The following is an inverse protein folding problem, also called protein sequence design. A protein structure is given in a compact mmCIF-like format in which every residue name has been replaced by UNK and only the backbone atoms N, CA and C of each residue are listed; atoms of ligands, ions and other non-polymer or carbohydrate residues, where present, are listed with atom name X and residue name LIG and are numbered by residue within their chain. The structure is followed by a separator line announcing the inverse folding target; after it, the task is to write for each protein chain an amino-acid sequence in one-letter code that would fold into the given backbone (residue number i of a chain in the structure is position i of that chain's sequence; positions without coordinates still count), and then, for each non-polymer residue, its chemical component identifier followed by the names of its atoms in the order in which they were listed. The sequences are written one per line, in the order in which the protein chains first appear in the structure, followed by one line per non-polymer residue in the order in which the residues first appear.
data_IF_257075244868
#
_entry.id   IF_257075244868
#
_cell.length_a   1.000
_cell.length_b   1.000
_cell.length_c   1.000
_cell.angle_alpha   90.00
_cell.angle_beta   90.00
_cell.angle_gamma   90.00
#
_symmetry.space_group_name_H-M   'P 1'
#
loop_
_entity.id
_entity.type
_entity.pdbx_description
1 polymer ?
#
# COMPACT_ATOMS: atom_id res chain seq x y z
N UNK A 1 31.33 18.23 18.41
CA UNK A 1 32.66 18.06 18.18
C UNK A 1 31.24 17.04 16.05
N UNK A 2 32.05 17.95 15.18
CA UNK A 2 31.29 17.87 14.38
C UNK A 2 31.40 15.92 13.74
N UNK A 3 30.71 15.30 13.51
CA UNK A 3 30.73 13.98 13.51
C UNK A 3 31.20 13.73 11.49
N UNK A 4 32.21 13.32 11.56
CA UNK A 4 32.28 13.08 10.35
C UNK A 4 31.70 12.40 9.53
N UNK A 5 31.60 12.44 8.61
CA UNK A 5 30.24 11.73 7.40
C UNK A 5 30.29 10.04 7.60
N UNK A 6 29.51 9.39 7.28
CA UNK A 6 30.02 8.32 7.42
C UNK A 6 29.86 7.88 6.07
N UNK A 7 31.09 6.33 5.86
CA UNK A 7 31.73 6.44 4.57
C UNK A 7 30.81 5.18 3.87
N UNK A 8 30.04 5.39 2.87
CA UNK A 8 29.49 4.25 2.11
C UNK A 8 30.50 3.87 0.43
N UNK A 9 30.71 2.82 0.56
CA UNK A 9 31.00 2.15 -0.77
C UNK A 9 30.49 1.11 -1.23
N UNK A 10 30.18 1.59 -2.44
CA UNK A 10 28.99 0.86 -3.53
C UNK A 10 30.33 0.17 -4.75
N UNK A 11 29.85 -1.07 -4.59
CA UNK A 11 30.29 -2.61 -5.24
C UNK A 11 29.44 -2.43 -6.14
N UNK A 12 29.70 -2.88 -7.56
CA UNK A 12 29.05 -2.65 -8.39
C UNK A 12 29.56 -3.92 -9.68
N UNK A 13 28.85 -4.71 -10.56
CA UNK A 13 29.71 -5.26 -11.72
C UNK A 13 29.26 -4.18 -13.04
N UNK A 14 30.46 -3.79 -13.43
CA UNK A 14 30.17 -3.11 -14.91
C UNK A 14 29.46 -3.72 -16.05
N UNK A 15 28.63 -4.04 -15.61
CA UNK A 15 27.76 -5.26 -16.70
C UNK A 15 27.11 -4.14 -17.99
N UNK A 16 26.61 -2.95 -17.78
CA UNK A 16 26.01 -1.96 -18.80
C UNK A 16 26.47 -0.46 -18.43
N UNK A 17 26.59 0.40 -19.70
CA UNK A 17 26.43 1.82 -19.51
C UNK A 17 25.58 2.22 -18.23
N UNK A 18 24.54 2.07 -18.83
CA UNK A 18 22.90 2.40 -18.17
C UNK A 18 23.06 1.89 -16.75
N UNK A 19 23.56 0.77 -16.33
CA UNK A 19 23.64 0.49 -14.93
C UNK A 19 25.08 1.22 -14.26
N UNK A 20 26.09 1.52 -15.25
CA UNK A 20 26.94 2.59 -14.21
C UNK A 20 26.60 3.56 -13.66
N UNK A 21 25.71 4.07 -15.01
CA UNK A 21 25.18 5.85 -14.84
C UNK A 21 23.84 5.67 -13.99
N UNK A 22 23.16 4.53 -13.28
CA UNK A 22 22.23 4.72 -11.87
C UNK A 22 23.32 4.31 -10.81
N UNK A 23 24.34 4.03 -10.87
CA UNK A 23 25.20 3.78 -9.93
C UNK A 23 25.82 4.65 -9.03
N UNK A 24 26.31 6.00 -10.62
CA UNK A 24 26.16 7.53 -10.20
C UNK A 24 25.09 8.22 -9.60
N UNK A 25 24.37 7.79 -10.08
CA UNK A 25 22.89 8.20 -9.55
C UNK A 25 22.41 8.29 -7.68
N UNK A 26 22.65 7.09 -7.87
CA UNK A 26 22.66 6.57 -5.92
C UNK A 26 23.58 6.90 -5.66
N UNK A 27 25.02 7.01 -5.98
CA UNK A 27 25.99 7.66 -5.65
C UNK A 27 25.98 8.93 -4.76
N UNK A 28 25.59 10.14 -5.76
CA UNK A 28 25.23 11.48 -5.83
C UNK A 28 24.38 11.62 -4.64
N UNK A 29 23.25 10.94 -4.56
CA UNK A 29 21.95 10.48 -3.71
C UNK A 29 22.38 10.92 -2.21
N UNK A 30 23.23 9.49 -2.33
CA UNK A 30 23.73 9.10 -1.20
C UNK A 30 24.49 10.36 -0.25
N UNK A 31 25.27 10.81 -1.18
CA UNK A 31 25.87 12.05 -1.16
C UNK A 31 25.48 13.43 -0.98
N UNK A 32 24.34 13.65 -1.29
CA UNK A 32 23.56 14.69 -0.89
C UNK A 32 22.32 14.38 0.58
N UNK A 33 22.04 13.61 1.11
CA UNK A 33 21.75 12.97 2.18
C UNK A 33 23.16 12.70 3.37
N UNK A 34 24.37 13.57 3.36
CA UNK A 34 25.24 13.25 3.64
C UNK A 34 26.51 12.69 4.42
N UNK A 35 26.35 11.33 3.62
CA UNK A 35 27.11 10.23 3.35
C UNK A 35 28.24 10.73 2.49
N UNK A 36 29.61 9.85 3.02
CA UNK A 36 31.06 10.25 2.14
C UNK A 36 30.99 9.42 1.40
N UNK A 37 30.18 8.81 0.07
CA UNK A 37 29.92 7.69 -0.71
C UNK A 37 30.68 7.72 -1.69
N UNK A 38 31.40 6.42 -2.16
CA UNK A 38 32.03 6.33 -3.14
C UNK A 38 31.88 4.70 -4.05
N UNK A 39 32.10 4.75 -5.05
CA UNK A 39 32.63 3.46 -6.04
C UNK A 39 33.42 3.27 -6.62
N UNK A 40 33.95 1.77 -6.98
CA UNK A 40 34.73 1.44 -7.47
C UNK A 40 35.35 2.60 -8.88
N UNK A 41 34.09 2.62 -10.04
CA UNK A 41 34.72 3.55 -10.95
C UNK A 41 34.94 5.14 -10.83
N UNK A 42 34.05 5.35 -9.55
CA UNK A 42 34.79 6.91 -9.25
C UNK A 42 36.02 6.65 -9.01
N UNK A 43 36.62 6.26 -8.28
CA UNK A 43 37.70 5.96 -7.50
C UNK A 43 38.81 5.74 -8.56
N UNK A 44 38.69 4.96 -9.68
CA UNK A 44 39.91 4.51 -10.51
C UNK A 44 39.93 5.22 -11.35
N UNK A 45 38.60 6.64 -11.82
CA UNK A 45 38.63 7.28 -12.72
C UNK A 45 39.78 8.52 -12.15
N UNK A 46 40.07 8.60 -11.34
CA UNK A 46 40.80 9.75 -10.63
C UNK A 46 42.26 9.40 -9.99
N UNK A 47 42.57 8.10 -9.85
CA UNK A 47 44.14 7.50 -9.94
C UNK A 47 44.40 5.97 -10.00
N UNK A 48 45.84 6.03 -10.65
CA UNK A 48 45.68 4.16 -10.56
C UNK A 48 45.86 3.61 -9.27
N UNK A 49 44.92 2.66 -9.28
CA UNK A 49 45.14 1.81 -7.69
C UNK A 49 44.76 0.24 -8.43
N UNK A 50 45.44 -0.61 -7.15
CA UNK A 50 45.09 -1.78 -7.43
C UNK A 50 43.98 -1.93 -6.54
N UNK A 51 43.03 -2.91 -7.42
CA UNK A 51 41.16 -3.22 -8.00
C UNK A 51 41.25 -3.77 -5.98
N UNK A 52 41.99 -4.94 -6.10
CA UNK A 52 42.28 -6.12 -5.20
C UNK A 52 42.55 -4.95 -4.06
N UNK A 53 43.49 -4.34 -3.49
CA UNK A 53 43.67 -3.43 -2.18
C UNK A 53 42.80 -2.54 -2.27
N UNK A 54 42.52 -1.76 -3.05
CA UNK A 54 41.27 -0.73 -2.95
C UNK A 54 40.19 -1.47 -2.45
N UNK A 55 39.53 -2.57 -2.77
CA UNK A 55 38.54 -3.52 -2.50
C UNK A 55 38.80 -4.07 -0.93
N UNK A 56 39.97 -4.53 -0.47
CA UNK A 56 40.44 -4.73 0.90
C UNK A 56 40.00 -3.44 1.72
N UNK A 57 40.52 -2.21 1.68
CA UNK A 57 40.74 -1.30 2.27
C UNK A 57 39.30 -0.81 2.43
N UNK A 58 38.81 -0.69 1.47
CA UNK A 58 36.97 -0.17 1.42
C UNK A 58 35.93 -1.13 2.44
N UNK A 59 36.24 -2.83 1.88
CA UNK A 59 35.16 -3.31 2.88
C UNK A 59 35.59 -2.95 4.63
N UNK A 60 36.93 -3.16 4.63
CA UNK A 60 37.64 -3.15 6.29
C UNK A 60 37.01 -1.64 6.72
N UNK A 61 37.65 -0.80 6.36
CA UNK A 61 37.40 0.49 6.95
C UNK A 61 35.92 1.61 6.52
N UNK A 62 35.18 0.87 5.87
CA UNK A 62 34.01 2.20 5.55
C UNK A 62 33.23 1.49 6.58
N UNK A 63 31.84 2.07 7.03
CA UNK A 63 30.75 2.11 7.25
C UNK A 63 29.73 1.07 7.27
N UNK A 64 29.53 1.30 5.91
CA UNK A 64 28.70 0.73 4.84
C UNK A 64 29.28 0.01 3.46
N UNK A 65 28.99 -0.71 3.02
CA UNK A 65 29.42 -1.72 1.98
C UNK A 65 27.61 -2.23 1.19
N UNK A 66 27.52 -1.11 0.30
CA UNK A 66 26.50 -1.50 -0.85
C UNK A 66 27.04 -2.35 -1.96
N UNK A 67 26.35 -3.71 -2.02
CA UNK A 67 26.45 -4.47 -2.71
C UNK A 67 25.38 -4.69 -4.44
N UNK A 68 25.56 -4.28 -5.01
CA UNK A 68 24.75 -4.05 -6.54
C UNK A 68 24.45 -5.44 -7.29
N UNK A 69 23.53 -6.36 -7.21
CA UNK A 69 23.86 -7.40 -7.36
C UNK A 69 23.35 -7.65 -8.33
N UNK A 70 23.66 -8.33 -9.68
CA UNK A 70 23.03 -8.74 -11.05
C UNK A 70 23.11 -10.26 -11.09
N UNK A 71 22.28 -10.52 -12.00
CA UNK A 71 22.63 -12.52 -12.71
C UNK A 71 23.86 -12.86 -13.28
N UNK A 72 24.80 -11.88 -13.39
CA UNK A 72 25.95 -11.87 -13.81
C UNK A 72 26.93 -11.78 -12.89
N UNK A 73 26.71 -11.21 -11.51
CA UNK A 73 26.90 -11.16 -10.59
C UNK A 73 26.98 -12.65 -10.01
N UNK A 74 25.83 -12.57 -9.46
CA UNK A 74 25.37 -14.15 -8.96
C UNK A 74 25.61 -15.02 -8.85
N UNK A 75 26.23 -15.72 -10.97
CA UNK A 75 26.62 -16.46 -11.63
C UNK A 75 28.49 -16.44 -10.74
N UNK A 76 29.17 -15.37 -11.22
CA UNK A 76 30.31 -15.38 -11.03
C UNK A 76 30.49 -15.46 -9.01
N UNK A 77 29.87 -15.16 -8.34
CA UNK A 77 30.39 -15.16 -6.77
C UNK A 77 30.38 -16.57 -6.30
N UNK A 78 28.85 -17.13 -6.95
CA UNK A 78 29.02 -18.76 -6.82
C UNK A 78 29.77 -19.53 -7.59
N UNK A 79 30.76 -19.20 -8.48
CA UNK A 79 31.81 -20.29 -9.02
C UNK A 79 33.03 -19.52 -8.31
N UNK A 80 32.83 -18.44 -7.42
CA UNK A 80 34.49 -17.50 -7.03
C UNK A 80 34.81 -17.17 -8.05
N UNK A 81 34.60 -16.91 -9.23
CA UNK A 81 35.22 -16.48 -10.65
C UNK A 81 35.60 -14.75 -10.48
N UNK A 82 36.86 -14.64 -10.92
CA UNK A 82 37.32 -13.26 -10.83
C UNK A 82 37.65 -12.38 -9.97
N UNK A 83 37.14 -11.19 -10.28
CA UNK A 83 36.80 -9.97 -8.95
C UNK A 83 35.51 -9.92 -8.12
N UNK A 84 34.87 -10.57 -8.67
CA UNK A 84 33.54 -10.88 -8.34
C UNK A 84 33.40 -12.05 -7.12
N UNK A 85 34.38 -13.04 -7.29
CA UNK A 85 34.59 -14.39 -6.45
C UNK A 85 35.69 -13.49 -5.62
N UNK A 86 36.66 -12.87 -5.38
CA UNK A 86 36.78 -11.92 -4.27
C UNK A 86 36.84 -11.25 -3.55
N UNK A 87 35.24 -10.37 -4.39
CA UNK A 87 34.95 -9.83 -3.41
C UNK A 87 33.80 -10.69 -2.16
N UNK A 88 33.17 -12.04 -3.09
CA UNK A 88 32.47 -12.47 -2.32
C UNK A 88 33.28 -13.41 -1.33
N UNK A 89 34.85 -13.54 -1.37
CA UNK A 89 35.72 -14.10 -0.03
C UNK A 89 35.60 -13.18 0.99
N UNK A 90 35.96 -11.50 0.54
CA UNK A 90 35.87 -10.66 1.65
C UNK A 90 34.57 -10.21 2.16
N UNK A 91 33.41 -10.61 1.57
CA UNK A 91 31.96 -10.34 2.61
C UNK A 91 31.80 -11.23 3.25
N UNK A 92 32.53 -12.71 3.03
CA UNK A 92 32.37 -13.30 4.33
C UNK A 92 32.23 -12.99 5.69
N UNK A 93 33.60 -13.00 6.13
CA UNK A 93 34.03 -12.04 7.46
C UNK A 93 32.91 -10.74 8.00
N UNK A 94 32.42 -10.19 7.03
CA UNK A 94 31.60 -9.06 7.11
C UNK A 94 30.07 -9.81 7.63
N UNK A 95 29.57 -10.52 7.04
CA UNK A 95 28.76 -11.53 6.91
C UNK A 95 28.19 -12.28 8.13
N UNK A 96 29.77 -12.75 8.09
CA UNK A 96 29.81 -13.29 10.03
C UNK A 96 29.72 -12.62 11.50
N UNK A 97 30.24 -11.35 11.31
CA UNK A 97 30.66 -10.05 12.31
C UNK A 97 29.45 -9.13 12.51
N UNK A 98 29.73 -8.47 11.39
CA UNK A 98 28.64 -7.28 11.12
C UNK A 98 27.68 -7.36 9.70
N UNK A 99 26.84 -8.21 10.04
CA UNK A 99 25.85 -8.28 8.72
C UNK A 99 25.03 -6.85 8.53
N UNK A 100 24.64 -5.58 9.63
CA UNK A 100 24.56 -5.03 9.04
C UNK A 100 25.27 -3.42 8.41
N UNK A 101 26.44 -3.96 8.40
CA UNK A 101 27.62 -2.97 7.22
C UNK A 101 27.23 -3.44 5.98
N UNK A 102 26.88 -4.75 5.79
CA UNK A 102 26.66 -4.79 4.60
C UNK A 102 24.74 -4.70 4.13
N UNK A 103 24.79 -3.85 2.92
CA UNK A 103 23.40 -3.68 2.27
C UNK A 103 23.35 -3.86 1.08
N UNK A 104 22.16 -5.18 0.77
CA UNK A 104 22.51 -5.78 -0.58
C UNK A 104 21.45 -4.94 -1.12
N UNK A 105 21.52 -4.36 -2.43
CA UNK A 105 21.13 -3.95 -3.54
C UNK A 105 20.32 -4.94 -5.03
N UNK A 106 19.33 -4.78 -5.59
CA UNK A 106 19.23 -5.36 -7.14
C UNK A 106 18.74 -4.46 -7.42
N UNK A 107 18.94 -4.64 -9.05
CA UNK A 107 18.21 -3.49 -10.04
C UNK A 107 17.61 -4.53 -10.63
N UNK A 108 17.13 -6.25 -10.69
CA UNK A 108 16.40 -7.01 -11.53
C UNK A 108 15.48 -7.70 -10.41
N UNK A 109 14.16 -7.73 -11.19
CA UNK A 109 13.17 -8.42 -9.95
C UNK A 109 13.78 -9.26 -8.96
N UNK A 110 13.46 -9.39 -8.32
CA UNK A 110 14.20 -10.49 -7.14
C UNK A 110 13.54 -11.61 -7.32
N UNK A 111 11.62 -11.70 -8.06
CA UNK A 111 10.85 -13.20 -8.22
C UNK A 111 12.46 -14.04 -9.05
N UNK A 112 13.26 -13.62 -10.04
CA UNK A 112 13.84 -14.33 -10.74
C UNK A 112 14.95 -15.66 -10.15
N UNK A 113 15.00 -15.04 -8.98
CA UNK A 113 15.90 -15.79 -7.38
C UNK A 113 17.81 -16.39 -8.20
N UNK A 114 17.86 -15.61 -9.29
CA UNK A 114 19.14 -15.93 -9.77
C UNK A 114 20.15 -15.00 -9.44
N UNK A 115 19.89 -13.81 -9.19
CA UNK A 115 20.45 -12.60 -8.90
C UNK A 115 20.94 -12.78 -7.39
N UNK A 116 20.23 -13.48 -6.40
CA UNK A 116 20.95 -13.26 -5.16
C UNK A 116 21.98 -14.53 -5.17
N UNK A 117 23.34 -14.46 -5.05
CA UNK A 117 24.07 -15.75 -5.04
C UNK A 117 23.74 -16.75 -3.65
N UNK A 118 24.09 -17.69 -3.33
CA UNK A 118 24.08 -18.54 -2.53
C UNK A 118 24.55 -17.77 -1.60
N UNK A 119 25.85 -17.47 -1.41
CA UNK A 119 26.00 -16.85 0.28
C UNK A 119 25.39 -16.12 0.92
N UNK A 120 24.10 -15.23 0.13
CA UNK A 120 23.37 -14.14 0.68
C UNK A 120 22.40 -14.71 0.71
N UNK A 121 21.97 -15.97 0.14
CA UNK A 121 20.55 -16.44 0.21
C UNK A 121 19.85 -15.99 2.12
N UNK A 122 18.94 -15.87 2.62
CA UNK A 122 18.12 -15.41 3.61
C UNK A 122 18.80 -13.54 3.95
N UNK A 123 20.01 -13.24 3.45
CA UNK A 123 19.64 -11.88 3.62
C UNK A 123 18.97 -10.70 3.32
N UNK A 124 18.54 -10.16 3.83
CA UNK A 124 17.55 -8.52 3.55
C UNK A 124 18.02 -8.24 2.25
N UNK A 125 17.57 -7.89 1.25
CA UNK A 125 18.32 -7.27 0.11
C UNK A 125 16.87 -6.04 -0.35
N UNK A 126 16.83 -5.14 -0.93
CA UNK A 126 16.32 -3.53 -1.11
C UNK A 126 16.05 -3.97 -2.70
N UNK A 127 14.68 -3.94 -3.37
CA UNK A 127 14.96 -3.87 -4.99
C UNK A 127 14.75 -2.67 -5.52
N UNK A 128 14.85 -2.62 -6.41
CA UNK A 128 15.30 -1.21 -7.34
C UNK A 128 14.73 -1.74 -8.88
N UNK A 129 14.51 -2.39 -9.44
CA UNK A 129 13.89 -2.99 -10.30
C UNK A 129 12.55 -2.18 -11.06
N UNK A 130 12.26 -1.93 -10.18
CA UNK A 130 11.03 -0.76 -10.92
C UNK A 130 11.37 0.89 -10.75
N UNK A 131 11.98 1.14 -12.04
CA UNK A 131 12.03 2.45 -11.77
C UNK A 131 11.01 3.94 -11.04
N UNK A 132 9.66 3.28 -11.53
CA UNK A 132 8.70 4.30 -10.16
C UNK A 132 8.79 4.19 -8.69
N UNK A 133 9.57 3.17 -8.60
CA UNK A 133 9.70 2.68 -7.22
C UNK A 133 10.82 3.68 -6.39
N UNK A 134 11.99 4.25 -7.23
CA UNK A 134 13.21 4.25 -6.73
C UNK A 134 13.25 5.72 -5.89
N UNK A 135 11.73 6.44 -5.88
CA UNK A 135 12.19 7.02 -4.47
C UNK A 135 11.40 6.43 -2.78
N UNK A 136 10.76 5.48 -3.52
CA UNK A 136 10.70 4.92 -1.74
C UNK A 136 11.62 4.10 -2.02
N UNK A 137 11.89 3.57 -2.73
CA UNK A 137 13.20 2.35 -2.11
C UNK A 137 14.45 3.08 -1.64
N UNK A 138 15.00 4.21 -2.42
CA UNK A 138 16.22 4.95 -1.75
C UNK A 138 15.85 5.87 -0.34
N UNK A 139 14.16 6.30 -0.06
CA UNK A 139 13.62 6.16 1.32
C UNK A 139 14.08 5.31 2.47
N UNK A 140 14.09 3.87 1.84
CA UNK A 140 14.18 2.63 2.75
C UNK A 140 15.60 2.51 2.89
N UNK A 141 16.47 2.72 2.00
CA UNK A 141 18.00 2.34 1.89
C UNK A 141 18.55 3.71 2.76
N UNK A 142 18.07 4.84 2.62
CA UNK A 142 18.19 5.71 3.79
C UNK A 142 18.01 6.03 5.34
N UNK A 143 16.98 5.50 5.59
CA UNK A 143 16.51 4.70 7.13
C UNK A 143 17.63 3.49 7.59
N UNK A 144 17.67 2.28 6.74
CA UNK A 144 18.41 1.34 6.89
C UNK A 144 20.31 1.92 7.48
N UNK A 145 20.72 2.63 6.73
CA UNK A 145 21.85 3.47 6.68
C UNK A 145 22.08 4.02 7.94
N UNK A 146 20.27 4.96 8.31
CA UNK A 146 20.32 5.72 9.82
C UNK A 146 20.11 4.77 11.25
N UNK A 147 19.57 3.52 10.79
CA UNK A 147 19.54 2.45 11.50
C UNK A 147 18.03 2.77 12.60
N UNK A 148 17.45 3.47 11.41
CA UNK A 148 15.93 4.32 12.39
C UNK A 148 15.07 3.08 11.71
N UNK A 149 13.54 2.75 12.53
CA UNK A 149 12.70 2.11 11.78
C UNK A 149 11.74 2.98 11.14
N UNK A 150 11.57 2.89 9.92
CA UNK A 150 10.78 3.39 8.56
C UNK A 150 9.49 3.57 9.22
N UNK A 151 9.07 2.48 9.97
CA UNK A 151 7.51 2.83 10.34
C UNK A 151 7.34 2.92 11.81
N UNK A 152 6.67 4.37 12.30
CA UNK A 152 6.43 4.42 13.60
C UNK A 152 5.45 3.38 14.03
N UNK A 153 5.86 1.97 15.11
CA UNK A 153 5.06 1.13 15.44
C UNK A 153 4.04 1.69 16.49
N UNK A 154 4.30 2.72 16.89
CA UNK A 154 3.42 2.89 18.07
C UNK A 154 4.11 2.32 19.33
N UNK A 155 3.33 3.01 20.35
CA UNK A 155 3.68 2.82 21.92
C UNK A 155 3.11 1.68 22.02
N UNK A 156 4.09 0.54 23.19
CA UNK A 156 3.39 -0.46 23.57
C UNK A 156 2.42 0.23 24.76
N UNK A 157 0.46 -0.50 24.06
CA UNK A 157 -0.03 -0.57 24.90
C UNK A 157 -0.21 -0.90 26.44
N UNK A 158 -1.07 -0.45 27.25
CA UNK A 158 -1.31 -1.41 28.15
C UNK A 158 -1.33 -3.16 28.02
N UNK A 159 -1.31 -4.14 28.08
CA UNK A 159 -1.26 -5.24 28.33
C UNK A 159 -3.20 -5.95 28.72
N UNK A 160 -3.63 -5.58 27.89
CA UNK A 160 -4.92 -6.23 27.87
C UNK A 160 -5.13 -7.59 28.08
N UNK A 161 -5.59 -7.99 29.21
CA UNK A 161 -5.60 -9.28 30.09
C UNK A 161 -6.58 -9.80 29.09
N UNK A 162 -6.49 -10.17 27.81
CA UNK A 162 -7.51 -11.24 27.43
C UNK A 162 -8.56 -12.20 28.91
N UNK A 163 -9.49 -12.34 28.87
CA UNK A 163 -10.30 -13.38 29.47
C UNK A 163 -9.59 -14.54 28.98
N UNK A 164 -9.56 -15.66 29.86
CA UNK A 164 -9.45 -16.74 29.03
C UNK A 164 -10.68 -16.95 28.19
N UNK A 165 -11.41 -17.60 27.27
CA UNK A 165 -12.19 -17.88 26.41
C UNK A 165 -12.91 -18.86 26.98
N UNK A 166 -13.78 -18.62 27.91
CA UNK A 166 -14.71 -19.98 28.53
C UNK A 166 -15.84 -20.05 27.48
N UNK A 167 -15.09 -20.69 27.05
CA UNK A 167 -16.23 -22.16 26.49
C UNK A 167 -16.86 -22.82 27.28
N UNK A 168 -18.04 -22.03 27.55
CA UNK A 168 -18.85 -22.48 28.61
C UNK A 168 -19.57 -24.22 28.54
N UNK A 169 -19.05 -25.15 28.96
CA UNK A 169 -18.99 -26.16 28.38
C UNK A 169 -19.51 -26.30 26.47
N UNK A 170 -18.18 -25.86 25.75
CA UNK A 170 -18.56 -26.38 24.92
C UNK A 170 -17.99 -27.54 23.89
N UNK A 171 -19.37 -28.34 24.03
CA UNK A 171 -19.44 -29.65 23.23
C UNK A 171 -18.47 -28.78 21.81
N UNK A 172 -17.89 -29.60 21.53
CA UNK A 172 -17.45 -29.85 20.07
C UNK A 172 -18.31 -29.43 19.00
N UNK A 173 -18.27 -28.14 18.54
CA UNK A 173 -19.84 -27.86 17.71
C UNK A 173 -19.01 -28.15 16.47
N UNK A 174 -19.11 -29.77 16.24
CA UNK A 174 -19.31 -30.96 14.46
C UNK A 174 -20.02 -30.10 13.84
N UNK A 175 -20.60 -28.91 13.44
CA UNK A 175 -21.85 -28.20 13.22
C UNK A 175 -21.59 -26.88 12.47
N UNK A 176 -20.46 -26.91 12.75
CA UNK A 176 -19.78 -25.44 12.24
C UNK A 176 -20.42 -25.07 10.80
N UNK A 177 -20.39 -26.14 9.85
CA UNK A 177 -21.24 -25.89 8.70
C UNK A 177 -22.95 -26.03 8.99
N UNK A 178 -23.40 -25.70 10.25
CA UNK A 178 -24.65 -25.87 10.36
C UNK A 178 -25.22 -24.63 10.34
N UNK A 179 -25.75 -23.42 9.69
CA UNK A 179 -26.40 -22.69 9.23
C UNK A 179 -27.52 -22.45 10.38
N UNK A 180 -27.07 -21.73 11.44
CA UNK A 180 -28.35 -21.88 12.57
C UNK A 180 -29.32 -20.48 12.17
N UNK A 181 -30.34 -20.95 11.62
CA UNK A 181 -31.32 -20.15 10.96
C UNK A 181 -31.53 -19.11 12.04
N UNK A 182 -32.25 -17.81 11.92
CA UNK A 182 -32.84 -16.97 12.97
C UNK A 182 -33.87 -17.37 13.25
N UNK A 183 -34.76 -17.07 14.29
CA UNK A 183 -35.80 -17.99 14.97
C UNK A 183 -36.62 -16.67 14.97
N UNK A 184 -36.38 -15.40 15.07
CA UNK A 184 -37.71 -14.42 14.96
C UNK A 184 -36.93 -13.33 13.94
N UNK A 185 -38.00 -12.63 13.75
CA UNK A 185 -37.51 -11.17 12.86
C UNK A 185 -36.82 -10.01 13.96
N UNK A 186 -35.60 -9.40 12.58
CA UNK A 186 -34.98 -8.69 13.59
C UNK A 186 -35.69 -7.53 13.50
N UNK A 187 -35.14 -6.78 15.09
CA UNK A 187 -35.54 -5.77 15.52
C UNK A 187 -35.63 -4.45 14.85
N UNK A 188 -36.13 -3.53 15.42
CA UNK A 188 -35.92 -1.87 14.78
C UNK A 188 -35.07 -1.19 15.04
N UNK A 189 -34.05 -1.60 16.22
CA UNK A 189 -32.91 -1.39 16.29
C UNK A 189 -31.75 -2.14 15.95
N UNK A 190 -32.06 -3.50 15.36
CA UNK A 190 -30.81 -4.51 14.45
C UNK A 190 -31.15 -3.74 13.42
N UNK A 191 -32.36 -3.16 12.72
CA UNK A 191 -32.18 -2.84 10.88
C UNK A 191 -31.63 -1.40 11.05
N UNK A 192 -31.58 -0.58 12.31
CA UNK A 192 -31.25 0.83 12.57
C UNK A 192 -29.58 0.48 12.33
N UNK A 193 -29.00 -0.26 12.98
CA UNK A 193 -27.55 -0.62 13.64
C UNK A 193 -26.99 -0.87 12.27
N UNK A 194 -28.07 -1.89 11.26
CA UNK A 194 -27.41 -2.56 10.27
C UNK A 194 -27.28 -1.55 9.02
N UNK A 195 -28.52 -0.43 8.90
CA UNK A 195 -28.68 0.56 8.01
C UNK A 195 -27.10 1.81 7.98
N UNK A 196 -26.48 1.81 9.22
CA UNK A 196 -25.89 2.98 9.83
C UNK A 196 -24.28 2.36 9.45
N UNK A 197 -24.32 1.30 9.85
CA UNK A 197 -22.66 0.48 9.85
C UNK A 197 -22.81 0.13 7.66
N UNK A 198 -23.70 -0.14 7.07
CA UNK A 198 -23.99 -0.29 6.04
C UNK A 198 -23.56 1.36 5.34
N UNK A 199 -24.15 2.56 5.52
CA UNK A 199 -23.76 3.46 5.35
C UNK A 199 -22.30 4.16 5.14
N UNK A 200 -21.39 3.86 6.51
CA UNK A 200 -20.12 3.79 6.53
C UNK A 200 -19.33 3.04 5.50
N UNK A 201 -19.84 1.91 5.37
CA UNK A 201 -19.15 0.56 4.59
C UNK A 201 -19.32 1.17 3.29
N UNK A 202 -19.93 2.05 2.87
CA UNK A 202 -20.89 2.15 1.55
C UNK A 202 -19.65 3.67 0.91
N UNK A 203 -20.20 4.18 1.77
CA UNK A 203 -19.51 5.95 1.60
C UNK A 203 -17.79 5.52 1.56
N UNK A 204 -16.87 4.71 3.12
CA UNK A 204 -16.20 4.29 2.71
C UNK A 204 -15.38 3.61 1.42
N UNK A 205 -16.45 2.81 0.62
CA UNK A 205 -16.17 1.90 -0.52
C UNK A 205 -15.90 2.97 -1.77
N UNK A 206 -17.16 4.12 -1.46
CA UNK A 206 -16.84 5.22 -2.62
C UNK A 206 -15.93 5.76 -2.39
N UNK A 207 -15.21 6.01 -1.60
CA UNK A 207 -14.08 6.75 -1.50
C UNK A 207 -12.60 5.94 -2.41
N UNK A 208 -13.08 4.90 -1.72
CA UNK A 208 -11.60 3.82 -2.48
C UNK A 208 -11.59 4.29 -4.11
N UNK A 209 -13.28 3.84 -4.74
CA UNK A 209 -13.19 3.83 -6.02
C UNK A 209 -12.64 5.29 -6.29
N UNK A 210 -13.17 6.16 -5.91
CA UNK A 210 -13.07 7.68 -6.21
C UNK A 210 -11.34 8.34 -6.51
N UNK A 211 -10.90 7.76 -5.27
CA UNK A 211 -9.36 7.82 -4.95
C UNK A 211 -8.65 6.96 -6.01
N UNK A 212 -9.17 5.92 -6.77
CA UNK A 212 -8.83 5.00 -7.38
C UNK A 212 -8.74 5.74 -9.20
N UNK A 213 -9.49 6.44 -8.88
CA UNK A 213 -10.18 7.14 -10.56
C UNK A 213 -8.89 8.45 -10.18
N UNK A 214 -9.04 9.24 -8.95
CA UNK A 214 -8.30 10.19 -9.41
C UNK A 214 -6.78 9.63 -9.41
N UNK A 215 -6.97 8.99 -8.97
CA UNK A 215 -5.11 8.48 -8.95
C UNK A 215 -4.67 7.71 -10.71
N UNK A 216 -5.65 7.39 -11.42
CA UNK A 216 -5.53 7.04 -12.54
C UNK A 216 -6.09 8.03 -13.59
N UNK A 217 -6.50 8.94 -13.37
CA UNK A 217 -6.86 9.97 -14.50
C UNK A 217 -6.64 11.78 -13.38
N UNK A 218 -5.69 12.21 -13.92
CA UNK A 218 -5.16 13.22 -12.92
C UNK A 218 -6.32 14.61 -13.34
N UNK A 219 -6.53 14.40 -14.75
CA UNK A 219 -7.82 15.68 -15.23
C UNK A 219 -9.02 15.38 -14.12
N UNK A 220 -8.75 14.41 -13.36
CA UNK A 220 -10.33 14.29 -12.92
C UNK A 220 -9.69 14.55 -11.26
N UNK A 221 -10.76 15.70 -10.24
CA UNK A 221 -10.66 15.88 -9.39
C UNK A 221 -11.95 15.56 -8.45
N UNK A 222 -12.12 15.45 -7.47
CA UNK A 222 -13.27 15.48 -6.49
C UNK A 222 -12.82 15.89 -5.24
N UNK A 223 -13.99 16.83 -4.61
CA UNK A 223 -13.76 17.11 -3.47
C UNK A 223 -15.11 16.53 -2.45
N UNK A 224 -14.90 16.16 -1.45
CA UNK A 224 -15.77 15.74 -0.38
C UNK A 224 -15.99 16.68 1.01
N UNK A 225 -17.25 16.79 1.17
CA UNK A 225 -17.81 17.76 2.14
C UNK A 225 -18.70 16.81 3.00
N UNK A 226 -18.38 16.47 4.29
CA UNK A 226 -19.12 15.98 5.18
C UNK A 226 -20.07 17.24 6.31
N UNK A 227 -21.16 17.24 5.67
CA UNK A 227 -22.50 18.41 6.03
C UNK A 227 -22.63 17.77 7.92
N UNK A 228 -22.60 16.42 7.78
CA UNK A 228 -23.05 15.82 9.34
C UNK A 228 -22.45 14.56 9.26
N UNK A 229 -22.74 13.89 10.34
CA UNK A 229 -21.79 12.43 10.50
C UNK A 229 -22.77 11.85 9.38
N UNK A 230 -23.99 11.96 9.03
CA UNK A 230 -25.09 10.74 8.19
C UNK A 230 -25.28 11.55 6.58
N UNK A 231 -24.16 13.15 6.62
CA UNK A 231 -24.69 13.30 5.26
C UNK A 231 -23.56 13.72 4.70
N UNK A 232 -23.00 13.24 3.24
CA UNK A 232 -21.83 13.64 2.10
C UNK A 232 -22.11 14.19 0.89
N UNK A 233 -21.01 14.87 0.88
CA UNK A 233 -21.58 15.71 -0.17
C UNK A 233 -20.30 15.22 -1.43
N UNK A 234 -19.90 14.63 -2.79
CA UNK A 234 -18.86 14.70 -3.36
C UNK A 234 -19.40 15.49 -4.66
N UNK A 235 -18.37 16.49 -4.97
CA UNK A 235 -18.30 17.65 -5.57
C UNK A 235 -16.95 16.97 -7.06
N UNK A 236 -17.70 16.82 -7.86
CA UNK A 236 -16.52 16.17 -9.27
C UNK A 236 -16.32 17.27 -10.33
N UNK A 237 -14.59 17.35 -10.51
CA UNK A 237 -14.24 18.35 -11.50
C UNK A 237 -14.15 17.63 -12.88
N UNK A 238 -13.79 17.83 -14.16
CA UNK A 238 -13.20 17.48 -15.15
C UNK A 238 -12.12 18.50 -16.03
N UNK A 239 -11.42 18.77 -16.13
CA UNK A 239 -10.39 19.83 -16.63
C UNK A 239 -10.47 21.11 -15.65
N UNK A 240 -10.94 20.90 -14.38
CA UNK A 240 -11.42 21.94 -13.59
C UNK A 240 -12.88 22.11 -13.70
N UNK A 241 -13.42 21.90 -14.57
CA UNK A 241 -14.65 22.70 -14.57
C UNK A 241 -15.84 21.47 -13.96
N UNK A 242 -16.89 21.67 -13.07
CA UNK A 242 -17.37 21.26 -12.05
C UNK A 242 -18.62 20.08 -13.56
N UNK A 243 -18.53 18.82 -13.41
CA UNK A 243 -19.17 17.93 -14.20
C UNK A 243 -20.18 17.20 -13.47
N UNK A 244 -20.66 16.94 -12.33
CA UNK A 244 -21.45 16.98 -11.28
C UNK A 244 -21.28 16.80 -9.91
N UNK A 245 -22.71 16.27 -9.07
CA UNK A 245 -22.58 16.02 -8.03
C UNK A 245 -22.79 15.04 -7.31
N UNK A 246 -22.73 14.21 -6.19
CA UNK A 246 -23.50 13.31 -5.35
C UNK A 246 -23.53 13.57 -3.77
N UNK A 247 -24.62 13.13 -3.77
CA UNK A 247 -24.99 13.47 -1.99
C UNK A 247 -25.89 12.20 -1.20
N UNK A 248 -24.94 11.89 -0.73
CA UNK A 248 -25.53 10.72 -0.11
C UNK A 248 -25.68 11.20 1.42
N UNK A 249 -26.74 10.36 2.24
CA UNK A 249 -27.43 11.02 3.41
C UNK A 249 -28.18 9.73 3.89
N UNK A 250 -28.33 9.73 5.16
CA UNK A 250 -29.11 8.66 6.41
C UNK A 250 -30.35 9.73 6.94
N UNK A 251 -31.85 9.09 6.09
CA UNK A 251 -32.82 9.52 5.78
C UNK A 251 -34.26 8.42 6.55
N UNK A 252 -35.66 9.01 6.74
CA UNK A 252 -36.48 8.30 6.81
C UNK A 252 -37.46 8.67 5.99
N UNK A 253 -38.44 8.15 5.47
CA UNK A 253 -39.97 8.38 4.96
C UNK A 253 -40.48 8.41 6.11
N UNK A 254 -41.96 9.19 6.30
CA UNK A 254 -42.83 9.22 7.24
C UNK A 254 -43.05 7.60 8.12
N UNK A 255 -42.72 7.43 8.78
CA UNK A 255 -42.67 6.49 9.71
C UNK A 255 -42.32 5.12 9.66
N UNK A 256 -41.42 5.22 8.62
CA UNK A 256 -40.11 3.76 7.75
C UNK A 256 -39.01 3.74 8.72
N UNK A 257 -38.54 2.50 8.26
CA UNK A 257 -36.92 2.16 8.68
C UNK A 257 -36.41 3.42 8.32
N UNK A 258 -34.79 4.03 8.89
CA UNK A 258 -34.00 4.33 8.18
C UNK A 258 -33.68 4.00 7.04
N UNK A 259 -33.41 4.44 6.01
CA UNK A 259 -32.74 4.19 4.62
C UNK A 259 -31.15 5.35 4.15
N UNK A 260 -30.90 4.89 3.73
CA UNK A 260 -29.90 5.80 2.64
C UNK A 260 -30.56 6.34 1.73
N UNK A 261 -30.75 7.14 1.54
CA UNK A 261 -30.95 7.76 0.26
C UNK A 261 -29.43 8.62 -0.28
N UNK A 262 -29.70 9.05 -1.84
CA UNK A 262 -29.05 9.99 -2.53
C UNK A 262 -29.73 10.50 -3.64
N UNK A 263 -28.85 12.01 -4.05
CA UNK A 263 -29.17 12.35 -5.24
C UNK A 263 -27.65 13.02 -5.68
N UNK A 264 -27.81 13.12 -7.25
CA UNK A 264 -26.86 13.07 -8.41
C UNK A 264 -27.61 14.39 -9.71
N UNK A 265 -26.96 15.23 -9.99
CA UNK A 265 -27.02 16.06 -10.26
C UNK A 265 -25.85 17.17 -10.46
N UNK A 266 -25.71 18.28 -11.86
CA UNK A 266 -24.90 18.79 -12.02
C UNK A 266 -25.37 20.10 -10.85
N UNK A 267 -26.75 20.86 -10.65
CA UNK A 267 -26.71 21.24 -9.24
C UNK A 267 -27.49 20.21 -8.36
N UNK A 268 -27.16 20.37 -7.49
CA UNK A 268 -27.45 19.75 -5.58
C UNK A 268 -27.83 20.73 -4.77
N UNK A 269 -29.06 21.09 -4.26
CA UNK A 269 -29.44 21.55 -2.96
C UNK A 269 -28.89 20.72 -2.04
N UNK A 270 -28.10 21.39 -1.37
CA UNK A 270 -27.21 20.87 0.22
C UNK A 270 -28.57 20.72 1.22
N UNK A 271 -29.05 21.57 0.86
CA UNK A 271 -30.32 21.95 2.31
C UNK A 271 -31.22 21.24 2.21
N UNK A 272 -31.76 20.93 0.91
CA UNK A 272 -33.24 19.85 0.42
C UNK A 272 -32.98 18.50 0.11
N UNK A 273 -33.59 17.74 1.33
CA UNK A 273 -33.37 16.73 1.61
C UNK A 273 -34.57 15.64 1.43
N UNK A 274 -35.68 16.84 0.89
CA UNK A 274 -36.73 16.35 0.10
C UNK A 274 -37.05 15.78 -1.47
N UNK A 275 -35.51 16.03 -2.08
CA UNK A 275 -35.19 15.83 -3.85
C UNK A 275 -34.02 14.54 -3.86
N UNK A 276 -34.57 13.27 -3.78
CA UNK A 276 -33.65 12.57 -4.15
C UNK A 276 -33.55 11.45 -5.13
N UNK A 277 -32.82 10.99 -6.12
CA UNK A 277 -32.57 10.08 -7.60
C UNK A 277 -32.78 8.93 -7.01
N UNK A 278 -32.41 8.34 -5.98
CA UNK A 278 -32.90 7.29 -5.35
C UNK A 278 -32.45 6.97 -3.64
N UNK A 279 -32.71 5.97 -3.19
CA UNK A 279 -32.74 5.14 -2.12
C UNK A 279 -32.21 3.97 -2.15
N UNK A 280 -31.70 3.27 -0.59
CA UNK A 280 -31.31 1.66 -0.29
C UNK A 280 -32.14 2.08 0.90
N UNK A 281 -32.41 0.40 1.17
CA UNK A 281 -33.30 0.21 1.66
C UNK A 281 -32.64 -1.49 2.82
N UNK A 282 -33.16 -1.58 4.09
CA UNK A 282 -32.79 -2.80 4.36
C UNK A 282 -33.89 -3.73 4.20
N UNK A 283 -33.78 -4.96 3.23
CA UNK A 283 -34.07 -6.10 3.11
C UNK A 283 -34.24 -6.90 4.14
N UNK A 284 -35.49 -7.71 4.49
CA UNK A 284 -35.30 -8.96 5.15
C UNK A 284 -35.95 -10.29 4.89
N UNK A 285 -35.21 -10.85 4.59
CA UNK A 285 -35.51 -12.22 3.88
C UNK A 285 -36.45 -13.28 4.47
N UNK A 286 -36.80 -14.19 3.65
CA UNK A 286 -37.70 -14.92 4.63
C UNK A 286 -36.62 -16.20 5.43
N UNK A 287 -35.97 -15.84 5.90
CA UNK A 287 -34.81 -16.83 6.74
C UNK A 287 -34.92 -15.64 8.14
N UNK A 288 -34.84 -14.05 8.02
CA UNK A 288 -35.08 -12.99 8.78
C UNK A 288 -33.40 -12.19 8.78
N UNK A 289 -32.57 -12.78 7.61
CA UNK A 289 -31.44 -12.13 7.24
C UNK A 289 -31.68 -10.53 6.92
N UNK A 290 -30.67 -9.98 6.94
CA UNK A 290 -31.02 -8.56 7.10
C UNK A 290 -29.61 -8.45 5.51
N UNK A 291 -30.40 -7.74 4.53
CA UNK A 291 -29.48 -7.27 3.32
C UNK A 291 -30.11 -5.92 3.02
N UNK A 292 -28.94 -5.65 1.87
CA UNK A 292 -29.36 -4.37 0.96
C UNK A 292 -30.12 -4.05 -0.39
N UNK A 293 -31.14 -3.35 -0.54
CA UNK A 293 -31.54 -3.13 -1.95
C UNK A 293 -31.58 -2.01 -1.93
N UNK A 294 -31.54 -2.11 -3.73
CA UNK A 294 -31.42 -0.57 -4.31
C UNK A 294 -32.37 -0.38 -5.24
N UNK A 295 -33.55 -0.46 -5.10
CA UNK A 295 -34.79 -0.09 -6.34
C UNK A 295 -34.33 0.62 -7.38
N UNK A 296 -34.36 0.58 -8.28
CA UNK A 296 -33.95 0.96 -9.46
C UNK A 296 -32.82 1.04 -10.15
N UNK A 297 -32.51 0.43 -10.17
CA UNK A 297 -30.96 -0.04 -10.49
C UNK A 297 -31.00 -0.75 -12.32
N UNK A 298 -30.29 0.00 -13.02
CA UNK A 298 -30.10 -0.04 -14.44
C UNK A 298 -30.20 -1.64 -14.75
N UNK A 299 -29.11 -2.65 -14.22
CA UNK A 299 -28.71 -3.36 -14.04
C UNK A 299 -29.75 -4.67 -13.64
N UNK A 300 -30.24 -4.27 -12.85
CA UNK A 300 -31.62 -5.45 -12.72
C UNK A 300 -33.04 -4.53 -11.79
N UNK A 301 -33.86 -4.21 -12.47
CA UNK A 301 -34.67 -3.67 -11.58
C UNK A 301 -35.15 -4.21 -10.85
N UNK A 302 -35.08 -3.85 -9.47
CA UNK A 302 -35.26 -4.65 -7.46
C UNK A 302 -34.16 -5.81 -7.73
N UNK A 303 -32.72 -5.12 -7.94
CA UNK A 303 -32.19 -5.62 -6.94
C UNK A 303 -32.08 -5.68 -5.47
N UNK A 304 -32.60 -7.11 -5.18
CA UNK A 304 -32.71 -7.33 -3.68
C UNK A 304 -31.48 -8.02 -3.34
N UNK A 305 -31.29 -8.08 -2.16
CA UNK A 305 -30.57 -9.13 -1.20
C UNK A 305 -28.76 -8.70 -1.77
N UNK A 306 -28.50 -7.18 -1.84
CA UNK A 306 -26.96 -7.11 -2.15
C UNK A 306 -26.35 -6.74 -0.88
N UNK A 307 -25.21 -6.83 -1.34
CA UNK A 307 -24.11 -6.79 -0.28
C UNK A 307 -23.52 -5.12 -0.48
N UNK A 308 -23.21 -4.37 0.71
CA UNK A 308 -22.77 -2.96 0.33
C UNK A 308 -21.59 -2.46 -1.11
N UNK A 309 -20.87 -3.76 -1.18
CA UNK A 309 -19.78 -3.61 -2.00
C UNK A 309 -20.81 -3.86 -3.33
N UNK A 310 -21.35 -4.41 -3.79
CA UNK A 310 -22.27 -4.36 -4.79
C UNK A 310 -23.46 -3.11 -4.74
N UNK A 311 -23.48 -2.56 -4.07
CA UNK A 311 -24.21 -1.16 -3.71
C UNK A 311 -23.34 -0.06 -4.45
N UNK A 312 -22.29 -0.13 -3.82
CA UNK A 312 -20.83 1.01 -4.22
C UNK A 312 -20.59 0.89 -5.56
N UNK A 313 -20.41 -0.74 -6.34
CA UNK A 313 -20.46 -0.71 -7.70
C UNK A 313 -21.63 -0.63 -8.31
N UNK A 314 -23.32 -0.51 -7.88
CA UNK A 314 -24.05 -0.01 -8.78
C UNK A 314 -24.16 1.41 -8.29
N UNK A 315 -24.19 2.75 -7.12
CA UNK A 315 -23.77 3.40 -7.11
C UNK A 315 -23.15 4.74 -8.14
N UNK A 316 -21.56 4.14 -8.29
CA UNK A 316 -20.69 4.41 -9.23
C UNK A 316 -21.11 4.09 -10.49
N UNK A 317 -20.89 3.06 -11.02
CA UNK A 317 -21.51 2.91 -12.48
C UNK A 317 -22.73 3.62 -13.09
N UNK A 318 -23.57 3.82 -12.11
CA UNK A 318 -25.01 4.38 -12.80
C UNK A 318 -25.85 5.73 -12.52
N UNK A 319 -25.07 6.19 -11.22
CA UNK A 319 -25.39 7.02 -10.69
C UNK A 319 -23.90 8.43 -11.22
N UNK A 320 -22.69 8.10 -10.40
CA UNK A 320 -21.72 9.06 -10.72
C UNK A 320 -20.62 9.21 -12.31
N UNK A 321 -20.31 7.76 -12.58
CA UNK A 321 -19.70 7.49 -13.94
C UNK A 321 -20.45 8.27 -14.98
N UNK A 322 -21.82 8.29 -14.92
CA UNK A 322 -22.00 9.04 -16.64
C UNK A 322 -22.14 10.92 -16.36
N UNK A 323 -21.65 11.20 -14.74
CA UNK A 323 -21.12 12.52 -14.76
C UNK A 323 -19.76 12.85 -15.08
N UNK A 324 -18.93 11.73 -15.82
CA UNK A 324 -17.69 11.97 -15.78
C UNK A 324 -17.19 11.79 -17.13
N UNK A 325 -18.18 11.22 -18.11
CA UNK A 325 -18.22 11.20 -20.06
C UNK A 325 -17.98 12.38 -20.53
#
# INVERSE_FOLDING_TARGET
MGNSPEKVFVSYSWDSEEHQLWVLELVRKLRSEGYDANYDRGITSTSTVNLNQMMVEHMRDDDYIIMILTEKYAVKADDFAGGVGFETILSLPIIQQNLNKLIILTRQPAVLQKVIPFHLQGINYIDFSNPAEFGDKFEELVYRLQKIPMFDIGPIGEKKLRKPISHGNSVVNVFNDVTIPRLSPPTDLEKNSFIEESFNLITNGLDEILNTLHSQNPNFIYQKENITSDKIIYAFYLNGQNSGNFKIWLGSFYNSSKQIQFSVGRHIDVNNDNSMNGYINVEVDQEYNLSLSLPMSMFSPNAKNMKYIEIVKALYEQHILPYLR
#
